data_IF_471873316049
#
_entry.id   IF_471873316049
#
_cell.length_a   1.000
_cell.length_b   1.000
_cell.length_c   1.000
_cell.angle_alpha   90.00
_cell.angle_beta   90.00
_cell.angle_gamma   90.00
#
_symmetry.space_group_name_H-M   'P 1'
#
loop_
_entity.id
_entity.type
_entity.pdbx_description
1 polymer ?
#
# COMPACT_ATOMS: atom_id res chain seq x y z
N UNK A 1 4.37 -0.43 -14.50
CA UNK A 1 3.56 0.08 -13.01
C UNK A 1 3.74 1.38 -13.11
N UNK A 2 1.97 1.72 -13.11
CA UNK A 2 1.63 3.35 -12.81
C UNK A 2 3.14 4.08 -11.49
N UNK A 3 3.21 5.33 -13.03
CA UNK A 3 4.28 5.91 -12.18
C UNK A 3 3.69 6.71 -10.67
N UNK A 4 2.29 6.60 -10.26
CA UNK A 4 1.98 6.67 -8.52
C UNK A 4 2.87 5.44 -8.07
N UNK A 5 2.11 4.31 -8.34
CA UNK A 5 2.81 3.69 -7.83
C UNK A 5 4.14 3.49 -7.78
N UNK A 6 4.75 3.24 -8.67
CA UNK A 6 6.29 3.30 -8.68
C UNK A 6 6.81 4.51 -7.70
N UNK A 7 6.29 5.82 -7.60
CA UNK A 7 7.22 6.42 -6.53
C UNK A 7 6.62 6.24 -5.26
N UNK A 8 5.79 5.49 -5.35
CA UNK A 8 5.61 4.87 -3.28
C UNK A 8 6.58 3.66 -3.41
N UNK A 9 6.67 3.15 -3.99
CA UNK A 9 7.72 1.91 -4.28
C UNK A 9 8.65 2.25 -3.80
N UNK A 10 9.64 3.39 -4.87
CA UNK A 10 10.86 3.68 -4.14
C UNK A 10 11.18 4.30 -2.77
N UNK A 11 10.10 5.08 -2.63
CA UNK A 11 9.84 5.77 -1.24
C UNK A 11 10.28 4.72 0.12
N UNK A 12 9.27 3.93 -0.31
CA UNK A 12 9.16 2.76 1.01
C UNK A 12 10.59 1.70 1.20
N UNK A 13 11.09 1.45 -0.43
CA UNK A 13 12.25 0.80 -0.59
C UNK A 13 13.43 1.46 -0.22
N UNK A 14 13.55 2.98 0.17
CA UNK A 14 14.64 3.94 0.51
C UNK A 14 14.84 3.83 2.34
N UNK A 15 13.54 3.25 2.78
CA UNK A 15 13.33 3.76 4.29
C UNK A 15 13.20 1.65 4.53
N UNK A 16 13.29 0.80 3.79
CA UNK A 16 13.42 -0.37 4.51
C UNK A 16 14.54 -0.52 4.90
N UNK A 17 13.87 -1.38 6.25
CA UNK A 17 14.82 -2.37 7.35
C UNK A 17 14.89 -3.66 7.25
N UNK A 18 15.75 -3.96 6.88
CA UNK A 18 16.47 -5.62 6.66
C UNK A 18 16.17 -6.18 8.43
N UNK A 19 17.28 -5.50 9.39
CA UNK A 19 16.56 -6.14 10.77
C UNK A 19 15.63 -6.63 10.86
N UNK A 20 14.41 -5.52 11.19
CA UNK A 20 13.26 -5.32 11.12
C UNK A 20 12.48 -6.10 10.47
N UNK A 21 13.03 -6.73 9.05
CA UNK A 21 12.14 -7.15 8.56
C UNK A 21 12.33 -8.87 8.65
N UNK A 22 13.58 -9.50 9.15
CA UNK A 22 13.52 -10.71 9.23
C UNK A 22 12.43 -11.16 10.37
N UNK A 23 12.45 -10.92 11.58
CA UNK A 23 11.26 -10.99 12.48
C UNK A 23 9.55 -10.44 12.17
N UNK A 24 9.13 -9.83 11.46
CA UNK A 24 8.23 -9.47 11.04
C UNK A 24 7.80 -11.33 10.10
N UNK A 25 8.57 -11.39 9.19
CA UNK A 25 8.68 -11.84 8.20
C UNK A 25 7.97 -13.58 9.21
N UNK A 26 8.72 -13.95 10.02
CA UNK A 26 9.00 -15.00 10.77
C UNK A 26 7.77 -15.19 11.22
N UNK A 27 7.13 -14.06 12.45
CA UNK A 27 5.79 -13.46 12.79
C UNK A 27 4.64 -13.93 12.28
N UNK A 28 4.91 -14.01 10.53
CA UNK A 28 4.15 -13.90 9.61
C UNK A 28 3.72 -15.68 9.24
N UNK A 29 4.50 -16.31 10.04
CA UNK A 29 5.20 -18.14 9.52
C UNK A 29 5.79 -17.40 8.11
N UNK A 30 6.30 -16.92 7.47
CA UNK A 30 6.89 -16.76 5.71
C UNK A 30 5.97 -16.70 4.83
N UNK A 31 4.28 -16.34 5.54
CA UNK A 31 3.43 -15.78 4.22
C UNK A 31 3.29 -14.73 3.34
N UNK A 32 4.49 -13.73 4.15
CA UNK A 32 4.44 -12.48 2.89
C UNK A 32 5.69 -12.06 3.38
N UNK A 33 6.50 -11.50 2.36
CA UNK A 33 7.63 -10.56 2.09
C UNK A 33 7.30 -9.24 3.02
N UNK A 34 8.36 -8.48 3.23
CA UNK A 34 8.48 -7.38 4.47
C UNK A 34 9.63 -6.32 4.07
N UNK A 35 9.39 -5.31 3.74
CA UNK A 35 10.74 -4.46 3.79
C UNK A 35 11.35 -3.80 4.78
N UNK A 36 10.55 -4.23 6.06
CA UNK A 36 10.36 -3.62 7.29
C UNK A 36 10.53 -2.27 8.10
N UNK A 37 9.23 -2.30 7.73
CA UNK A 37 9.00 -0.77 8.21
C UNK A 37 7.28 -1.35 8.68
N UNK A 38 7.80 -0.93 10.32
CA UNK A 38 6.47 -1.03 11.38
C UNK A 38 5.41 -0.09 10.71
N UNK A 39 3.94 -0.42 11.37
CA UNK A 39 2.81 0.20 11.12
C UNK A 39 3.15 1.79 11.74
N UNK A 40 3.21 2.57 12.77
CA UNK A 40 3.29 3.83 12.37
C UNK A 40 4.32 4.57 11.51
N UNK A 41 5.07 3.78 11.37
CA UNK A 41 6.30 4.38 9.88
C UNK A 41 5.70 4.66 8.88
N UNK A 42 4.85 3.18 8.62
CA UNK A 42 4.13 3.31 7.40
C UNK A 42 2.92 4.36 7.49
N UNK A 43 2.08 4.40 8.37
CA UNK A 43 1.14 5.43 8.11
C UNK A 43 1.91 7.18 7.53
N UNK A 44 3.36 6.78 8.60
CA UNK A 44 3.83 8.25 8.66
C UNK A 44 4.20 8.59 7.06
N UNK A 45 4.77 7.84 6.36
CA UNK A 45 5.58 7.19 4.80
C UNK A 45 4.18 7.99 4.13
N UNK A 46 2.96 7.14 4.14
CA UNK A 46 1.96 7.79 3.80
C UNK A 46 1.45 8.53 3.60
N UNK A 47 1.13 9.34 4.69
CA UNK A 47 0.98 10.59 5.32
C UNK A 47 1.67 11.94 4.36
N UNK A 48 3.22 11.83 4.59
CA UNK A 48 3.83 12.67 4.14
C UNK A 48 4.04 12.27 2.72
N UNK A 49 4.05 11.30 1.70
CA UNK A 49 3.41 10.96 0.27
C UNK A 49 2.55 11.89 -0.02
N UNK A 50 1.21 11.43 0.34
CA UNK A 50 -0.03 11.86 0.24
C UNK A 50 -0.04 13.71 0.40
N UNK A 51 0.86 14.07 1.13
CA UNK A 51 0.82 15.51 0.96
C UNK A 51 1.28 16.44 0.17
N UNK A 52 2.77 15.77 0.12
CA UNK A 52 3.63 15.92 -0.99
C UNK A 52 2.96 16.04 -2.58
N UNK A 53 2.49 14.88 -3.02
CA UNK A 53 2.10 14.30 -4.31
C UNK A 53 0.55 14.27 -4.27
N UNK A 54 -0.20 14.59 -3.48
CA UNK A 54 -1.33 14.73 -3.65
C UNK A 54 -2.21 12.98 -3.82
N UNK A 55 -3.52 12.83 -4.21
CA UNK A 55 -4.08 11.53 -4.75
C UNK A 55 -4.44 10.82 -6.23
N UNK A 56 -4.13 10.07 -6.63
CA UNK A 56 -4.58 9.95 -7.63
C UNK A 56 -5.83 10.35 -8.58
N UNK A 57 -5.98 10.25 -9.77
CA UNK A 57 -7.68 10.71 -10.11
C UNK A 57 -7.65 8.90 -10.06
N UNK A 58 -9.11 9.46 -9.81
CA UNK A 58 -10.40 8.34 -9.08
C UNK A 58 -10.05 7.40 -10.45
N UNK A 59 -9.82 7.74 -11.97
CA UNK A 59 -10.02 6.83 -12.87
C UNK A 59 -8.92 6.42 -12.95
N UNK A 60 -7.20 6.44 -12.15
CA UNK A 60 -6.43 5.99 -12.54
C UNK A 60 -6.36 4.98 -10.90
N UNK A 61 -7.46 5.13 -9.99
CA UNK A 61 -7.14 4.36 -8.54
C UNK A 61 -6.85 3.27 -8.92
N UNK A 62 -7.85 2.52 -9.98
CA UNK A 62 -7.69 1.10 -9.55
C UNK A 62 -6.93 0.98 -10.25
N UNK A 63 -5.93 0.93 -11.31
CA UNK A 63 -4.36 0.49 -11.73
C UNK A 63 -3.47 0.33 -10.40
N UNK A 64 -3.50 2.09 -10.25
CA UNK A 64 -2.72 2.34 -8.82
C UNK A 64 -2.82 0.84 -7.82
N UNK A 65 -3.97 0.79 -7.23
CA UNK A 65 -4.64 -0.06 -6.49
C UNK A 65 -3.61 -1.49 -6.83
N UNK A 66 -4.21 -1.93 -8.03
CA UNK A 66 -3.29 -3.47 -8.31
C UNK A 66 -2.09 -3.26 -8.29
N UNK A 67 -1.17 -2.36 -8.65
CA UNK A 67 0.14 -2.32 -8.65
C UNK A 67 0.45 -2.57 -7.47
N UNK A 68 0.38 -1.66 -6.65
CA UNK A 68 0.53 -2.26 -5.03
C UNK A 68 0.37 -3.24 -4.15
N UNK A 69 -0.36 -4.02 -4.63
CA UNK A 69 -1.27 -5.75 -4.15
C UNK A 69 -0.32 -6.48 -4.97
N UNK A 70 0.07 -5.92 -6.63
CA UNK A 70 0.76 -7.24 -6.80
C UNK A 70 2.76 -7.36 -6.44
N UNK A 71 2.72 -6.10 -5.63
CA UNK A 71 4.05 -6.18 -5.37
C UNK A 71 4.23 -7.64 -4.22
N UNK A 72 5.58 -7.92 -3.50
CA UNK A 72 4.97 -8.98 -2.79
C UNK A 72 5.38 -8.56 -1.16
N UNK A 73 6.23 -7.24 -0.77
CA UNK A 73 6.02 -6.73 0.36
C UNK A 73 4.63 -6.36 0.95
N UNK A 74 4.62 -6.90 2.48
CA UNK A 74 2.86 -6.54 3.05
C UNK A 74 2.88 -5.12 3.55
N UNK A 75 3.60 -4.38 2.87
CA UNK A 75 3.73 -2.72 3.52
C UNK A 75 3.05 -1.88 2.61
N UNK A 76 3.12 -3.03 0.74
CA UNK A 76 2.61 -1.92 0.10
C UNK A 76 1.01 -2.12 0.14
N UNK A 77 0.87 -3.34 0.46
CA UNK A 77 -0.71 -3.77 0.71
C UNK A 77 -1.46 -2.81 1.81
N UNK A 78 -0.68 -2.92 3.09
CA UNK A 78 -1.51 -1.25 3.65
C UNK A 78 -1.19 -0.21 3.25
N UNK A 79 -0.24 0.32 2.42
CA UNK A 79 -0.44 1.39 1.81
C UNK A 79 -1.98 1.34 0.82
N UNK A 80 -1.99 0.59 0.03
CA UNK A 80 -3.33 0.34 -0.68
C UNK A 80 -4.56 0.30 -0.15
N UNK A 81 -4.75 -0.33 1.26
CA UNK A 81 -5.99 -0.25 1.79
C UNK A 81 -5.70 1.17 2.49
N UNK A 82 -4.98 1.85 2.67
CA UNK A 82 -5.02 2.83 3.33
C UNK A 82 -5.03 4.19 2.20
N UNK A 83 -4.83 4.33 1.20
CA UNK A 83 -5.30 4.92 -0.02
C UNK A 83 -6.82 4.69 -0.37
N UNK A 84 -7.39 3.57 -0.14
CA UNK A 84 -8.63 3.45 -0.53
C UNK A 84 -9.72 4.00 0.70
N UNK A 85 -9.60 3.57 1.99
CA UNK A 85 -9.84 4.44 2.86
C UNK A 85 -10.20 5.25 3.04
N UNK A 86 -9.04 6.75 2.53
CA UNK A 86 -9.12 8.02 1.94
C UNK A 86 -9.94 8.04 0.80
N UNK A 87 -10.13 7.39 0.39
CA UNK A 87 -11.60 7.58 -1.04
C UNK A 87 -13.00 7.43 -0.70
N UNK A 88 -13.12 6.61 0.44
CA UNK A 88 -14.36 6.13 0.30
C UNK A 88 -15.34 7.10 0.43
N UNK A 89 -15.58 8.31 1.12
CA UNK A 89 -16.37 9.00 0.85
C UNK A 89 -16.85 9.60 -0.88
N UNK A 90 -15.50 9.38 -1.62
CA UNK A 90 -15.35 10.03 -3.27
C UNK A 90 -16.23 8.84 -4.20
N UNK A 91 -16.27 7.47 -3.64
CA UNK A 91 -16.47 6.50 -4.61
C UNK A 91 -17.44 5.79 -4.38
N UNK A 92 -18.23 5.10 -5.20
CA UNK A 92 -19.74 4.55 -4.70
C UNK A 92 -19.59 3.32 -4.43
N UNK A 93 -19.87 3.39 -3.29
CA UNK A 93 -20.26 1.66 -1.90
C UNK A 93 -20.32 0.57 -2.96
N UNK A 94 -20.53 0.40 -4.25
CA UNK A 94 -20.76 -0.69 -5.07
C UNK A 94 -19.05 -0.60 -5.42
N UNK A 95 -18.52 0.48 -6.28
CA UNK A 95 -17.07 0.10 -6.72
C UNK A 95 -16.39 -0.30 -5.66
N UNK A 96 -16.35 0.56 -4.26
CA UNK A 96 -15.79 0.11 -3.05
C UNK A 96 -15.63 -1.57 -3.12
N UNK A 97 -16.66 -2.28 -3.36
CA UNK A 97 -16.88 -3.61 -2.86
C UNK A 97 -16.28 -4.21 -3.70
N UNK A 98 -16.58 -3.84 -4.80
CA UNK A 98 -15.66 -4.37 -5.79
C UNK A 98 -14.01 -4.71 -5.64
N UNK A 99 -13.44 -3.47 -5.40
CA UNK A 99 -11.88 -3.09 -5.53
C UNK A 99 -12.03 -3.69 -3.85
N UNK A 100 -12.65 -3.86 -3.03
CA UNK A 100 -12.50 -4.75 -1.75
C UNK A 100 -12.07 -6.10 -2.16
N UNK A 101 -13.05 -6.34 -2.63
CA UNK A 101 -13.17 -8.18 -2.98
C UNK A 101 -12.09 -8.33 -3.81
N UNK A 102 -11.13 -7.54 -4.82
CA UNK A 102 -10.00 -8.11 -5.55
C UNK A 102 -8.84 -7.80 -5.01
N UNK A 103 -8.99 -7.22 -3.54
CA UNK A 103 -7.32 -6.86 -2.71
C UNK A 103 -7.76 -7.18 -1.40
N UNK A 104 -8.69 -8.11 -1.42
CA UNK A 104 -8.90 -8.88 0.04
C UNK A 104 -7.77 -9.89 0.29
N UNK A 105 -6.78 -9.94 1.25
CA UNK A 105 -5.62 -10.74 1.09
C UNK A 105 -6.54 -12.19 1.78
N UNK A 106 -5.67 -13.18 1.35
CA UNK A 106 -6.34 -14.55 1.10
C UNK A 106 -6.01 -14.99 2.47
#
# INVERSE_FOLDING_TARGET
MHPYAASLKTLFEQNANPTQAAPMKKYMRDQFEYLGIKTPQNIALQKAFFEENGFPRLSELDAVLRDLWTLPQREFHYVAVGLLGRFNKQIPAKFIKTIEYHFTPP
#
